data_IF_275251625378
#
_entry.id   IF_275251625378
#
_cell.length_a   1.000
_cell.length_b   1.000
_cell.length_c   1.000
_cell.angle_alpha   90.00
_cell.angle_beta   90.00
_cell.angle_gamma   90.00
#
_symmetry.space_group_name_H-M   'P 1'
#
loop_
_entity.id
_entity.type
_entity.pdbx_description
1 polymer ?
#
# COMPACT_ATOMS: atom_id res chain seq x y z
N UNK A 1 55.40 -76.75 11.96
CA UNK A 1 54.67 -76.03 12.89
C UNK A 1 54.24 -75.22 12.71
N UNK A 2 52.97 -74.80 13.35
CA UNK A 2 51.19 -74.84 13.02
C UNK A 2 51.36 -72.95 13.64
N UNK A 3 50.78 -72.10 13.13
CA UNK A 3 49.53 -71.46 13.49
C UNK A 3 48.78 -70.63 12.28
N UNK A 4 47.31 -70.76 12.00
CA UNK A 4 46.51 -70.38 11.24
C UNK A 4 46.16 -68.86 12.12
N UNK A 5 45.94 -67.74 11.48
CA UNK A 5 45.10 -66.70 12.01
C UNK A 5 44.53 -65.91 10.63
N UNK A 6 42.46 -66.29 11.11
CA UNK A 6 41.58 -65.87 10.52
C UNK A 6 40.84 -64.53 10.51
N UNK A 7 41.07 -63.75 9.94
CA UNK A 7 39.99 -62.45 10.26
C UNK A 7 39.30 -62.59 9.17
N UNK A 8 37.65 -62.03 9.82
CA UNK A 8 36.60 -62.05 8.83
C UNK A 8 35.96 -61.02 8.68
N UNK A 9 34.69 -60.81 7.57
CA UNK A 9 34.42 -59.63 6.86
C UNK A 9 34.09 -58.92 7.74
N UNK A 10 34.26 -57.55 7.40
CA UNK A 10 33.42 -56.15 7.88
C UNK A 10 31.66 -56.37 7.29
N UNK A 11 30.63 -56.17 7.96
CA UNK A 11 29.37 -55.99 8.01
C UNK A 11 29.10 -54.80 7.73
N UNK A 12 28.51 -54.57 6.45
CA UNK A 12 28.21 -53.16 5.69
C UNK A 12 26.49 -52.88 6.26
N UNK A 13 26.50 -51.76 6.99
CA UNK A 13 25.16 -51.21 7.76
C UNK A 13 24.83 -50.71 6.61
N UNK A 14 23.74 -51.24 6.30
CA UNK A 14 22.47 -50.78 5.62
C UNK A 14 22.06 -48.88 5.96
N UNK A 15 21.60 -47.64 5.08
CA UNK A 15 21.29 -46.69 6.04
C UNK A 15 19.53 -46.39 5.96
N UNK A 16 19.39 -46.37 7.14
CA UNK A 16 17.97 -46.57 7.87
C UNK A 16 17.24 -45.60 6.97
N UNK A 17 16.15 -45.71 6.43
CA UNK A 17 15.37 -44.80 5.59
C UNK A 17 14.56 -43.54 6.71
N UNK A 18 15.06 -42.26 6.45
CA UNK A 18 14.72 -41.05 7.42
C UNK A 18 13.08 -40.93 6.93
N UNK A 19 12.23 -40.43 7.78
CA UNK A 19 10.67 -40.76 7.96
C UNK A 19 10.18 -39.67 6.93
N UNK A 20 9.48 -39.64 5.96
CA UNK A 20 9.14 -38.27 4.57
C UNK A 20 8.06 -37.90 5.01
N UNK A 21 7.39 -38.18 6.01
CA UNK A 21 6.59 -37.52 6.91
C UNK A 21 6.18 -36.10 7.25
N UNK A 22 7.81 -35.57 7.68
CA UNK A 22 7.83 -34.29 7.88
C UNK A 22 7.88 -32.96 7.12
N UNK A 23 8.47 -33.67 5.86
CA UNK A 23 8.13 -32.97 4.48
C UNK A 23 7.10 -32.48 4.16
N UNK A 24 5.99 -32.73 4.14
CA UNK A 24 4.61 -32.56 3.86
C UNK A 24 3.87 -31.38 4.46
N UNK A 25 3.75 -31.49 5.87
CA UNK A 25 3.43 -30.63 7.26
C UNK A 25 4.23 -29.12 7.39
N UNK A 26 5.66 -29.21 6.64
CA UNK A 26 6.59 -27.68 6.57
C UNK A 26 6.27 -27.21 5.64
N UNK A 27 5.45 -27.67 4.30
CA UNK A 27 5.16 -27.01 3.20
C UNK A 27 3.60 -26.46 3.36
N UNK A 28 2.96 -27.01 3.83
CA UNK A 28 1.71 -26.74 4.26
C UNK A 28 1.02 -25.47 4.85
N UNK A 29 2.48 -25.50 6.18
CA UNK A 29 2.64 -24.46 6.92
C UNK A 29 3.23 -23.40 6.12
N UNK A 30 4.04 -23.44 5.41
CA UNK A 30 5.15 -22.65 4.33
C UNK A 30 4.03 -22.18 3.84
N UNK A 31 2.75 -22.81 3.02
CA UNK A 31 2.28 -22.22 1.86
C UNK A 31 0.42 -21.32 2.82
N UNK A 32 0.22 -21.70 3.43
CA UNK A 32 -0.76 -21.18 4.43
C UNK A 32 -0.10 -20.02 5.29
N UNK A 33 1.23 -20.09 5.55
CA UNK A 33 1.78 -19.26 6.17
C UNK A 33 2.11 -17.52 5.02
N UNK A 34 2.56 -18.44 3.68
CA UNK A 34 2.78 -17.17 2.96
C UNK A 34 1.00 -16.71 2.33
N UNK A 35 0.14 -17.73 1.93
CA UNK A 35 -1.00 -17.10 1.99
C UNK A 35 -1.63 -16.08 2.70
N UNK A 36 -1.59 -16.68 4.48
CA UNK A 36 -1.96 -15.81 5.16
C UNK A 36 -1.00 -14.11 5.32
N UNK A 37 0.21 -14.12 5.09
CA UNK A 37 0.79 -13.06 4.71
C UNK A 37 0.40 -12.71 3.59
N UNK A 38 0.48 -13.35 2.82
CA UNK A 38 0.15 -12.62 1.43
C UNK A 38 -1.43 -12.00 2.00
N UNK A 39 -2.14 -12.37 2.40
CA UNK A 39 -3.92 -11.95 2.31
C UNK A 39 -3.60 -10.73 3.32
N UNK A 40 -3.05 -10.82 4.61
CA UNK A 40 -2.73 -9.72 5.45
C UNK A 40 -2.11 -8.47 5.01
N UNK A 41 -1.14 -8.14 4.45
CA UNK A 41 -0.26 -7.62 3.69
C UNK A 41 -0.73 -6.97 2.04
N UNK A 42 -1.46 -7.78 1.30
CA UNK A 42 -2.24 -7.83 0.13
C UNK A 42 -3.01 -6.22 -0.07
N UNK A 43 -3.65 -6.01 1.04
CA UNK A 43 -4.54 -4.54 1.06
C UNK A 43 -3.50 -3.56 1.43
N UNK A 44 -2.42 -3.68 2.06
CA UNK A 44 -0.90 -2.97 2.16
C UNK A 44 -0.58 -2.41 0.76
N UNK A 45 -0.29 -3.74 0.29
CA UNK A 45 1.09 -4.00 -0.93
C UNK A 45 0.74 -2.94 -1.68
N UNK A 46 -0.64 -2.57 -2.14
CA UNK A 46 -0.99 -1.42 -3.13
C UNK A 46 -1.24 -0.02 -3.07
N UNK A 47 -1.63 0.53 -1.88
CA UNK A 47 -1.11 1.30 -1.36
C UNK A 47 -0.15 1.98 -0.82
N UNK A 48 1.00 1.12 -0.01
CA UNK A 48 2.39 0.97 -0.19
C UNK A 48 3.12 1.27 -1.89
N UNK A 49 3.14 0.69 -2.80
CA UNK A 49 3.28 0.86 -3.66
C UNK A 49 2.91 2.28 -4.42
N UNK A 50 1.49 2.42 -4.18
CA UNK A 50 1.03 3.48 -5.02
C UNK A 50 1.30 4.95 -4.47
N UNK A 51 1.27 4.69 -3.33
CA UNK A 51 0.73 6.34 -2.28
C UNK A 51 2.05 6.50 -1.72
N UNK A 52 3.61 5.47 -1.75
CA UNK A 52 4.84 6.05 -1.09
C UNK A 52 5.76 6.05 -1.90
N UNK A 53 5.63 4.55 -2.49
CA UNK A 53 6.93 4.00 -3.32
C UNK A 53 7.15 4.98 -4.56
N UNK A 54 6.07 4.70 -5.51
CA UNK A 54 5.95 5.44 -6.78
C UNK A 54 6.07 6.99 -6.54
N UNK A 55 5.83 7.73 -5.86
CA UNK A 55 5.70 9.30 -5.92
C UNK A 55 7.43 9.47 -5.29
N UNK A 56 7.48 8.84 -4.03
CA UNK A 56 9.18 8.83 -3.85
C UNK A 56 10.14 8.79 -4.66
N UNK A 57 9.83 8.11 -5.91
CA UNK A 57 10.94 7.37 -6.50
C UNK A 57 10.92 8.73 -8.25
N UNK A 58 9.48 9.26 -7.90
CA UNK A 58 9.71 10.24 -9.40
C UNK A 58 10.71 11.16 -8.48
N UNK A 59 9.38 11.93 -6.96
CA UNK A 59 10.21 13.20 -6.61
C UNK A 59 11.77 12.87 -6.72
N UNK A 60 12.46 11.79 -6.83
CA UNK A 60 13.84 11.39 -6.64
C UNK A 60 14.46 11.27 -7.82
N UNK A 61 13.37 11.10 -9.12
CA UNK A 61 13.75 10.97 -10.23
C UNK A 61 13.85 12.85 -10.92
N UNK A 62 13.21 13.42 -10.26
CA UNK A 62 13.04 14.93 -11.18
C UNK A 62 14.19 15.71 -10.57
N UNK A 63 15.39 15.44 -10.98
CA UNK A 63 16.68 15.95 -10.42
C UNK A 63 17.16 16.96 -11.02
N UNK A 64 16.65 18.07 -11.26
CA UNK A 64 17.04 19.73 -12.04
C UNK A 64 16.06 20.02 -12.01
N UNK A 65 14.89 19.79 -12.16
CA UNK A 65 13.85 20.38 -12.53
C UNK A 65 12.93 21.02 -11.62
N UNK A 66 12.94 22.63 -11.06
CA UNK A 66 11.71 22.56 -9.92
C UNK A 66 10.75 22.80 -10.61
N UNK A 67 9.81 22.94 -11.40
CA UNK A 67 8.78 22.99 -11.44
C UNK A 67 7.94 21.94 -11.80
N UNK A 68 8.65 20.74 -11.85
CA UNK A 68 8.44 19.28 -11.73
C UNK A 68 8.50 18.56 -10.53
N UNK A 69 9.54 19.30 -9.97
CA UNK A 69 9.66 18.91 -8.72
C UNK A 69 8.20 19.09 -7.37
N UNK A 70 8.12 21.10 -8.18
CA UNK A 70 7.26 21.14 -6.96
C UNK A 70 5.55 20.80 -7.33
N UNK A 71 5.47 20.62 -7.79
CA UNK A 71 4.22 19.70 -8.79
C UNK A 71 4.00 18.70 -7.71
N UNK A 72 5.36 17.89 -8.13
CA UNK A 72 5.07 16.45 -7.87
C UNK A 72 5.06 16.45 -6.28
N UNK A 73 5.66 16.94 -5.43
CA UNK A 73 5.70 17.04 -4.02
C UNK A 73 4.44 18.08 -3.62
N UNK A 74 3.88 19.34 -4.11
CA UNK A 74 2.07 19.15 -4.27
C UNK A 74 1.03 18.00 -4.09
N UNK A 75 1.55 17.32 -5.30
CA UNK A 75 0.86 16.12 -5.33
C UNK A 75 0.59 15.18 -4.54
N UNK A 76 1.73 14.60 -3.93
CA UNK A 76 1.95 14.39 -2.76
C UNK A 76 1.55 14.40 -1.95
N UNK A 77 1.67 15.48 -1.21
CA UNK A 77 1.44 16.21 -0.14
C UNK A 77 -0.03 16.08 -0.31
N UNK A 78 -0.78 16.10 -0.97
CA UNK A 78 -2.01 16.31 -1.10
C UNK A 78 -2.94 14.70 -0.83
N UNK A 79 -2.56 14.27 -1.51
CA UNK A 79 -2.58 12.93 -1.71
C UNK A 79 -2.45 12.08 -0.30
N UNK A 80 -1.70 12.25 0.12
CA UNK A 80 -1.09 11.90 1.73
C UNK A 80 -1.98 12.40 2.73
N UNK A 81 -2.28 13.25 2.64
CA UNK A 81 -2.98 14.14 3.55
C UNK A 81 -4.55 13.64 3.42
N UNK A 82 -5.12 13.13 2.08
CA UNK A 82 -6.27 12.22 1.97
C UNK A 82 -6.10 10.87 2.48
N UNK A 83 -5.11 10.50 2.53
CA UNK A 83 -4.71 8.86 3.13
C UNK A 83 -5.08 9.39 4.68
N UNK A 84 -3.75 9.79 5.10
CA UNK A 84 -3.75 10.32 6.74
C UNK A 84 -5.47 10.47 7.05
N UNK A 85 -6.03 11.32 6.35
CA UNK A 85 -7.42 11.73 7.26
C UNK A 85 -8.61 10.37 7.13
N UNK A 86 -8.37 9.71 5.53
CA UNK A 86 -8.95 8.19 5.60
C UNK A 86 -8.60 7.71 6.33
N UNK A 87 -7.71 7.52 7.09
CA UNK A 87 -7.09 6.56 8.44
C UNK A 87 -7.73 7.23 9.67
N UNK A 88 -7.56 8.63 10.18
CA UNK A 88 -8.19 8.49 10.97
C UNK A 88 -9.65 8.55 11.23
N UNK A 89 -10.60 8.57 10.02
CA UNK A 89 -11.65 8.43 10.26
C UNK A 89 -12.20 6.82 10.50
N UNK A 90 -11.36 6.18 9.65
CA UNK A 90 -11.28 4.68 9.62
C UNK A 90 -10.96 3.86 10.98
N UNK A 91 -10.27 4.72 11.79
CA UNK A 91 -9.58 4.06 12.95
C UNK A 91 -10.79 4.95 14.10
N UNK A 92 -10.82 5.78 13.91
CA UNK A 92 -11.87 6.49 14.94
C UNK A 92 -13.42 5.87 15.06
N UNK A 93 -13.77 4.97 13.67
CA UNK A 93 -14.90 4.30 13.50
C UNK A 93 -14.56 3.02 14.07
N UNK A 94 -13.40 2.38 13.69
CA UNK A 94 -13.05 0.91 13.88
C UNK A 94 -12.96 0.95 15.58
N UNK A 95 -12.13 1.96 16.20
CA UNK A 95 -12.81 1.94 17.76
C UNK A 95 -13.60 1.96 18.22
N UNK A 96 -14.85 3.32 17.83
CA UNK A 96 -16.39 3.03 18.59
C UNK A 96 -16.42 1.94 18.59
N UNK A 97 -16.57 1.39 17.33
CA UNK A 97 -16.87 -0.28 17.37
C UNK A 97 -16.58 -0.97 18.63
N UNK A 98 -14.75 -1.11 19.05
CA UNK A 98 -14.50 -2.00 19.36
C UNK A 98 -15.29 -1.66 21.26
N UNK A 99 -15.12 -0.24 21.06
CA UNK A 99 -15.43 -0.06 22.27
C UNK A 99 -16.94 -0.46 22.58
N UNK A 100 -18.45 -0.59 21.65
CA UNK A 100 -19.32 -0.79 21.79
C UNK A 100 -19.62 -2.40 22.02
N UNK A 101 -18.53 -2.97 21.39
CA UNK A 101 -18.54 -4.40 21.16
C UNK A 101 -18.51 -5.11 22.73
N UNK A 102 -17.09 -3.96 23.41
CA UNK A 102 -16.76 -4.38 24.50
C UNK A 102 -17.69 -3.89 25.78
N UNK A 103 -18.83 -3.35 25.54
CA UNK A 103 -19.85 -2.68 26.45
C UNK A 103 -20.83 -4.16 26.56
N UNK A 104 -21.01 -4.87 25.56
CA UNK A 104 -22.09 -6.16 25.83
C UNK A 104 -21.11 -7.14 25.96
N UNK A 105 -20.40 -6.97 26.11
CA UNK A 105 -19.88 -8.68 26.17
C UNK A 105 -19.70 -9.18 27.83
N UNK A 106 -21.09 -9.97 27.59
CA UNK A 106 -21.39 -10.29 29.18
C UNK A 106 -22.01 -11.52 29.00
N UNK A 107 -21.38 -12.22 27.83
CA UNK A 107 -21.22 -13.73 28.05
C UNK A 107 -20.20 -14.15 28.45
N UNK A 108 -20.52 -14.66 29.88
CA UNK A 108 -19.62 -15.21 30.85
C UNK A 108 -18.30 -16.40 29.93
N UNK A 109 -18.99 -17.49 29.26
CA UNK A 109 -18.37 -18.32 28.95
C UNK A 109 -17.26 -17.99 27.21
N UNK A 110 -17.04 -16.91 26.97
CA UNK A 110 -16.52 -16.38 26.19
C UNK A 110 -15.31 -16.55 25.72
N UNK A 111 -14.67 -16.89 25.15
CA UNK A 111 -13.25 -17.31 24.87
C UNK A 111 -12.22 -16.00 25.12
N UNK A 112 -11.38 -16.06 25.74
CA UNK A 112 -10.87 -15.50 26.35
C UNK A 112 -9.77 -13.99 25.20
N UNK A 113 -9.76 -15.28 24.02
CA UNK A 113 -9.09 -14.74 22.88
C UNK A 113 -9.43 -13.72 22.14
N UNK A 114 -11.13 -13.89 22.10
CA UNK A 114 -11.57 -12.79 21.57
C UNK A 114 -11.66 -11.42 22.12
N UNK A 115 -11.89 -11.49 23.49
CA UNK A 115 -11.40 -10.02 24.57
C UNK A 115 -9.96 -9.40 23.81
N UNK A 116 -8.94 -10.52 24.37
CA UNK A 116 -7.44 -9.53 23.50
C UNK A 116 -7.27 -9.23 22.27
N UNK A 117 -7.93 -9.94 21.56
CA UNK A 117 -8.38 -9.22 20.17
C UNK A 117 -8.78 -8.07 20.23
N UNK A 118 -10.00 -7.94 20.36
CA UNK A 118 -10.71 -6.55 20.87
C UNK A 118 -9.51 -5.42 21.19
N UNK A 119 -9.29 -5.51 22.45
CA UNK A 119 -7.88 -4.98 23.03
C UNK A 119 -6.91 -4.55 22.19
N UNK A 120 -6.33 -4.98 21.66
CA UNK A 120 -5.25 -5.28 20.44
C UNK A 120 -6.14 -4.45 19.43
N UNK A 121 -6.91 -4.27 19.12
CA UNK A 121 -7.92 -3.67 17.73
C UNK A 121 -7.61 -1.99 18.82
N UNK A 122 -8.46 -1.64 19.52
CA UNK A 122 -8.49 -0.82 20.06
C UNK A 122 -7.10 -0.04 20.73
N UNK A 123 -5.76 -0.77 20.88
CA UNK A 123 -4.99 0.09 20.78
C UNK A 123 -4.04 0.48 19.85
N UNK A 124 -4.49 -0.65 19.07
CA UNK A 124 -4.26 -0.17 17.41
C UNK A 124 -4.68 0.56 16.69
N UNK A 125 -5.76 1.35 17.20
CA UNK A 125 -6.54 2.23 16.13
C UNK A 125 -6.18 3.30 17.18
N UNK A 126 -6.02 3.55 18.32
CA UNK A 126 -5.76 4.72 19.09
C UNK A 126 -4.11 5.32 18.47
N UNK A 127 -3.03 3.99 18.01
CA UNK A 127 -1.96 4.33 17.86
C UNK A 127 -2.01 4.67 16.47
N UNK A 128 -3.46 4.34 15.41
CA UNK A 128 -3.34 4.88 14.02
C UNK A 128 -3.75 6.35 14.10
N UNK A 129 -4.55 6.61 14.99
CA UNK A 129 -5.03 8.34 15.34
C UNK A 129 -3.69 9.26 15.51
N UNK A 130 -3.18 8.83 16.39
CA UNK A 130 -2.50 9.21 17.13
C UNK A 130 -1.17 10.07 16.18
N UNK A 131 -0.91 8.83 15.36
CA UNK A 131 0.43 8.68 14.48
C UNK A 131 -0.09 9.51 13.16
N UNK A 132 -1.15 9.34 13.04
CA UNK A 132 -2.24 10.03 11.86
C UNK A 132 -1.96 11.57 12.19
N UNK A 133 -2.28 12.23 13.07
CA UNK A 133 -2.17 13.54 13.81
C UNK A 133 -0.65 13.99 13.49
N UNK A 134 0.32 13.37 14.51
CA UNK A 134 1.52 13.46 14.10
C UNK A 134 2.23 13.57 12.68
N UNK A 135 1.40 12.70 11.73
CA UNK A 135 2.08 13.26 10.33
C UNK A 135 1.38 14.43 9.60
N UNK A 136 0.40 14.39 10.08
CA UNK A 136 -0.29 15.61 9.39
C UNK A 136 0.14 17.01 9.99
N UNK A 137 0.68 17.00 10.99
CA UNK A 137 1.29 17.92 11.26
C UNK A 137 2.61 18.53 10.76
N UNK A 138 3.54 17.29 10.84
CA UNK A 138 4.61 17.51 10.12
C UNK A 138 3.76 17.66 8.67
N UNK A 139 3.47 17.54 7.82
CA UNK A 139 2.77 17.62 6.56
C UNK A 139 2.35 19.19 5.97
N UNK A 140 2.07 19.97 7.30
CA UNK A 140 1.27 20.91 7.32
C UNK A 140 2.35 21.91 7.56
N UNK A 141 3.43 21.65 8.47
CA UNK A 141 4.66 22.61 8.30
C UNK A 141 6.35 22.67 7.18
N UNK A 142 5.79 21.63 6.58
CA UNK A 142 6.64 21.61 5.05
C UNK A 142 6.26 22.61 4.50
N UNK A 143 4.94 22.81 3.71
CA UNK A 143 4.71 23.53 2.99
C UNK A 143 3.36 24.87 3.19
N UNK A 144 3.78 26.02 2.99
CA UNK A 144 3.02 26.92 3.50
C UNK A 144 1.83 26.64 2.12
N UNK A 145 0.65 26.58 2.11
CA UNK A 145 -0.18 26.23 1.13
C UNK A 145 -0.60 27.70 0.28
N UNK A 146 -0.41 28.56 0.84
CA UNK A 146 -0.51 30.03 -0.07
C UNK A 146 1.00 30.78 -0.40
N UNK A 147 2.15 30.20 -0.13
CA UNK A 147 3.55 30.34 -1.13
C UNK A 147 3.83 29.32 -1.81
N UNK A 148 2.81 28.49 -2.60
CA UNK A 148 3.51 27.65 -3.59
C UNK A 148 3.40 28.01 -5.28
N UNK A 149 3.07 29.01 -5.08
CA UNK A 149 2.73 29.91 -6.13
C UNK A 149 3.85 30.27 -7.15
N UNK A 150 4.75 31.29 -6.69
CA UNK A 150 5.89 31.59 -7.94
C UNK A 150 7.28 31.89 -6.98
N UNK A 151 7.21 31.88 -5.69
CA UNK A 151 8.61 32.12 -4.58
C UNK A 151 9.06 31.10 -3.82
N UNK A 152 9.07 29.94 -3.83
CA UNK A 152 9.36 29.20 -3.32
C UNK A 152 10.61 29.00 -3.06
N UNK A 153 11.50 29.21 -2.15
CA UNK A 153 13.03 29.31 -2.03
C UNK A 153 13.69 27.86 -2.05
N UNK A 154 14.81 28.13 -3.06
CA UNK A 154 15.28 26.57 -3.27
C UNK A 154 15.91 25.63 -1.69
N UNK A 155 15.72 26.66 -0.87
CA UNK A 155 16.34 25.99 0.39
C UNK A 155 15.06 25.09 1.18
N UNK A 156 13.50 25.90 1.13
CA UNK A 156 12.38 25.73 1.58
C UNK A 156 12.44 24.29 0.94
N UNK A 157 12.57 23.94 -0.05
CA UNK A 157 12.23 23.46 -1.52
C UNK A 157 13.23 21.74 -1.04
N UNK A 158 14.67 22.19 -1.03
CA UNK A 158 15.41 20.97 -0.31
C UNK A 158 15.00 20.73 1.25
N UNK A 159 14.77 21.50 2.00
CA UNK A 159 14.36 21.28 3.21
C UNK A 159 13.11 20.14 3.17
N UNK A 160 12.00 20.67 2.67
CA UNK A 160 11.00 19.62 2.21
C UNK A 160 11.05 18.25 1.86
N UNK A 161 12.10 18.23 0.64
CA UNK A 161 13.03 16.89 -0.17
C UNK A 161 14.07 16.60 1.21
N UNK A 162 14.34 16.93 1.66
CA UNK A 162 14.94 16.41 2.96
C UNK A 162 13.97 15.72 4.37
N UNK A 163 13.29 16.05 4.21
CA UNK A 163 11.92 15.39 5.11
C UNK A 163 11.51 14.20 4.38
N UNK A 164 10.61 14.30 3.28
CA UNK A 164 10.42 13.80 2.44
C UNK A 164 11.29 12.34 2.06
N UNK A 165 12.17 13.35 1.82
CA UNK A 165 13.16 11.58 1.02
C UNK A 165 14.30 11.09 2.00
N UNK A 166 14.39 12.02 2.80
CA UNK A 166 15.70 12.31 3.87
C UNK A 166 16.86 11.19 3.21
N UNK A 167 17.20 11.38 1.72
CA UNK A 167 18.04 10.46 0.79
C UNK A 167 19.21 10.75 0.94
N UNK A 168 19.96 10.07 1.48
CA UNK A 168 21.49 9.83 0.89
C UNK A 168 21.41 9.13 -0.05
N UNK A 169 22.46 9.75 -1.34
CA UNK A 169 22.75 9.18 -2.36
C UNK A 169 22.78 7.52 -2.42
N UNK A 170 22.60 6.70 -1.85
CA UNK A 170 22.78 5.48 -1.48
C UNK A 170 21.18 5.00 -0.35
N UNK A 171 20.39 4.40 -1.10
CA UNK A 171 19.25 3.97 -0.31
C UNK A 171 19.62 3.02 0.84
N UNK A 172 20.20 3.34 1.65
CA UNK A 172 20.56 2.67 2.99
C UNK A 172 19.37 2.58 4.33
N UNK A 173 19.49 1.62 5.02
CA UNK A 173 18.79 1.28 6.03
C UNK A 173 17.41 2.35 6.34
N UNK A 174 18.16 3.84 6.13
CA UNK A 174 17.18 5.01 6.63
C UNK A 174 15.91 5.05 5.79
N UNK A 175 16.34 4.84 4.58
CA UNK A 175 15.52 5.20 3.66
C UNK A 175 14.13 4.38 3.97
N UNK A 176 14.21 2.82 4.01
CA UNK A 176 12.93 2.32 4.65
C UNK A 176 12.54 2.22 5.85
N UNK A 177 13.38 2.71 6.95
CA UNK A 177 12.77 3.13 8.07
C UNK A 177 11.70 4.22 7.94
N UNK A 178 12.30 5.48 7.47
CA UNK A 178 11.30 6.54 6.78
C UNK A 178 10.08 6.48 5.64
N UNK A 179 10.11 5.36 5.12
CA UNK A 179 9.35 4.81 4.25
C UNK A 179 7.77 4.11 5.46
N UNK A 180 8.57 3.38 6.04
CA UNK A 180 7.88 2.52 7.42
C UNK A 180 6.82 3.43 8.19
N UNK A 181 7.33 4.82 8.07
CA UNK A 181 6.84 5.77 9.17
C UNK A 181 6.36 6.51 8.85
N UNK A 182 6.07 6.75 7.18
CA UNK A 182 5.37 7.45 6.46
C UNK A 182 4.03 6.42 6.27
N UNK A 183 4.01 5.22 6.72
CA UNK A 183 3.16 4.45 6.97
C UNK A 183 2.91 3.35 7.33
N UNK A 184 2.93 3.90 8.36
CA UNK A 184 3.07 3.02 9.59
C UNK A 184 1.48 3.51 10.66
N UNK A 185 0.87 4.35 10.07
CA UNK A 185 -0.68 4.98 10.41
C UNK A 185 -1.46 4.05 9.64
N UNK A 186 -1.00 4.00 8.52
CA UNK A 186 -2.54 2.46 7.82
C UNK A 186 -2.06 1.38 7.72
N UNK A 187 -0.70 1.08 8.44
CA UNK A 187 -0.56 -0.02 8.62
C UNK A 187 -1.55 -0.38 10.03
N UNK A 188 -1.40 0.37 11.35
CA UNK A 188 -2.23 0.23 12.22
C UNK A 188 -3.31 0.23 12.35
N UNK A 189 -4.10 1.14 11.73
CA UNK A 189 -5.17 0.70 10.62
C UNK A 189 -5.78 -0.19 10.55
N UNK A 190 -4.87 -1.27 9.21
CA UNK A 190 -5.77 -1.96 8.73
C UNK A 190 -5.46 -3.27 9.62
N UNK A 191 -4.49 -3.05 10.80
CA UNK A 191 -4.23 -4.15 11.71
C UNK A 191 -5.23 -3.72 12.69
N UNK A 192 -5.89 -3.26 12.99
CA UNK A 192 -7.13 -2.44 14.18
C UNK A 192 -8.27 -3.55 13.61
N UNK A 193 -8.66 -3.25 12.26
CA UNK A 193 -9.90 -3.77 11.34
C UNK A 193 -9.30 -5.56 11.51
N UNK A 194 -8.73 -5.91 11.31
CA UNK A 194 -7.76 -7.49 10.79
C UNK A 194 -8.09 -8.32 12.18
N UNK A 195 -7.73 -7.12 13.20
CA UNK A 195 -8.33 -8.06 15.32
C UNK A 195 -9.19 -7.94 15.29
N UNK A 196 -10.11 -6.53 15.23
CA UNK A 196 -11.57 -6.73 14.97
C UNK A 196 -12.39 -7.78 14.60
N UNK A 197 -12.10 -7.71 13.59
CA UNK A 197 -12.96 -8.65 12.96
C UNK A 197 -12.54 -10.29 12.79
N UNK A 198 -11.08 -10.88 13.46
CA UNK A 198 -10.92 -11.86 14.14
C UNK A 198 -11.49 -11.81 15.43
N UNK A 199 -11.28 -11.17 16.38
CA UNK A 199 -12.19 -11.05 17.60
C UNK A 199 -13.83 -11.32 17.53
N UNK A 200 -14.64 -10.45 16.41
CA UNK A 200 -15.78 -10.78 16.37
C UNK A 200 -16.09 -11.75 15.58
N UNK A 201 -15.14 -12.83 14.87
CA UNK A 201 -15.51 -14.05 14.38
C UNK A 201 -14.88 -15.17 15.10
N UNK A 202 -14.28 -14.64 16.11
CA UNK A 202 -13.95 -15.75 17.38
C UNK A 202 -15.12 -15.78 18.47
N UNK A 203 -15.50 -14.39 18.87
CA UNK A 203 -16.79 -14.66 19.78
C UNK A 203 -18.19 -15.08 19.01
N UNK A 204 -18.40 -14.51 18.15
CA UNK A 204 -19.67 -15.31 17.08
C UNK A 204 -19.59 -16.95 17.20
N UNK A 205 -17.84 -17.30 16.48
CA UNK A 205 -18.05 -18.75 16.56
C UNK A 205 -17.80 -19.72 18.11
N UNK A 206 -17.88 -19.18 18.71
CA UNK A 206 -18.02 -19.70 20.76
C UNK A 206 -18.63 -20.57 20.69
N UNK A 207 -20.16 -20.87 20.26
CA UNK A 207 -21.05 -21.61 20.53
C UNK A 207 -20.26 -23.43 19.87
N UNK A 208 -19.55 -23.17 18.55
CA UNK A 208 -19.31 -23.85 17.72
C UNK A 208 -17.87 -24.21 18.49
N UNK A 209 -17.12 -23.44 19.10
CA UNK A 209 -15.85 -24.11 19.48
C UNK A 209 -15.71 -24.77 20.69
N UNK A 210 -16.95 -24.58 21.30
CA UNK A 210 -17.84 -25.52 22.66
C UNK A 210 -18.21 -26.11 22.59
N UNK A 211 -18.65 -27.18 21.06
CA UNK A 211 -19.52 -28.01 20.71
C UNK A 211 -20.89 -27.56 22.04
N UNK A 212 -20.94 -26.63 21.59
CA UNK A 212 -22.79 -26.60 22.63
C UNK A 212 -23.69 -27.03 21.41
N UNK A 213 -24.72 -28.10 22.30
CA UNK A 213 -26.35 -28.38 21.73
C UNK A 213 -26.46 -27.38 20.22
N UNK A 214 -27.04 -27.74 18.98
CA UNK A 214 -27.51 -26.76 18.25
C UNK A 214 -28.86 -26.28 18.46
N UNK A 215 -28.39 -25.27 18.72
CA UNK A 215 -29.16 -24.37 19.02
C UNK A 215 -29.19 -22.92 18.07
N UNK A 216 -30.44 -21.95 18.56
CA UNK A 216 -30.12 -20.53 17.62
C UNK A 216 -28.79 -19.71 17.47
N UNK A 217 -27.49 -19.93 18.08
CA UNK A 217 -26.34 -19.52 18.53
C UNK A 217 -25.97 -20.10 17.38
N UNK A 218 -26.03 -21.46 17.48
CA UNK A 218 -24.86 -22.13 16.55
C UNK A 218 -25.40 -21.72 14.78
N UNK A 219 -26.76 -21.56 14.68
CA UNK A 219 -27.31 -21.22 13.28
C UNK A 219 -26.94 -19.63 12.58
N UNK A 220 -26.80 -18.70 13.87
CA UNK A 220 -26.45 -17.37 13.78
C UNK A 220 -24.56 -17.38 13.35
N UNK A 221 -23.97 -18.09 14.24
CA UNK A 221 -22.33 -18.26 13.88
C UNK A 221 -22.63 -18.97 12.47
N UNK A 222 -22.97 -19.76 12.07
CA UNK A 222 -23.10 -20.39 10.56
C UNK A 222 -23.27 -19.41 9.25
N UNK A 223 -24.69 -18.34 9.97
CA UNK A 223 -24.93 -17.22 9.07
C UNK A 223 -24.31 -16.30 8.23
N UNK A 224 -23.59 -16.18 9.71
CA UNK A 224 -22.38 -14.78 10.38
C UNK A 224 -21.09 -15.59 9.59
N UNK A 225 -20.58 -16.91 9.60
CA UNK A 225 -19.75 -17.16 8.58
C UNK A 225 -20.02 -17.43 6.73
N UNK A 226 -21.13 -17.72 6.54
CA UNK A 226 -21.62 -17.64 5.18
C UNK A 226 -21.27 -16.30 4.91
N UNK A 227 -21.89 -15.28 5.24
CA UNK A 227 -22.04 -13.74 4.64
C UNK A 227 -20.67 -13.27 4.98
N UNK A 228 -19.75 -13.37 5.88
CA UNK A 228 -18.29 -13.16 5.77
C UNK A 228 -17.47 -13.23 4.77
N UNK A 229 -17.88 -15.32 4.76
CA UNK A 229 -17.25 -15.93 3.70
C UNK A 229 -17.26 -14.75 2.26
N UNK A 230 -18.86 -14.93 2.02
CA UNK A 230 -18.65 -14.16 0.50
C UNK A 230 -18.38 -13.55 0.83
N UNK A 231 -18.06 -12.09 1.78
CA UNK A 231 -17.77 -10.82 1.89
C UNK A 231 -15.92 -11.29 1.58
N UNK A 232 -15.52 -12.14 2.10
CA UNK A 232 -14.22 -12.46 1.98
C UNK A 232 -13.59 -13.09 0.55
N UNK A 233 -14.23 -13.88 0.00
CA UNK A 233 -14.24 -14.44 -1.62
C UNK A 233 -14.28 -12.97 -2.15
N UNK A 234 -14.94 -11.94 -2.24
CA UNK A 234 -15.53 -10.48 -3.08
C UNK A 234 -14.42 -9.52 -2.92
N UNK A 235 -13.79 -9.80 -1.59
CA UNK A 235 -12.01 -8.83 -1.23
C UNK A 235 -11.39 -9.45 -2.14
N UNK A 236 -11.28 -10.69 -2.16
CA UNK A 236 -9.97 -11.48 -2.65
C UNK A 236 -10.14 -11.24 -4.41
N UNK A 237 -11.50 -11.50 -4.77
CA UNK A 237 -11.26 -11.08 -6.46
C UNK A 237 -11.49 -9.85 -6.70
N UNK A 238 -12.16 -8.99 -6.02
CA UNK A 238 -11.72 -7.32 -6.36
C UNK A 238 -9.57 -6.97 -6.02
N UNK A 239 -9.38 -7.44 -4.97
CA UNK A 239 -7.70 -7.64 -4.92
C UNK A 239 -6.81 -8.01 -5.98
N UNK A 240 -7.20 -9.04 -6.71
CA UNK A 240 -6.62 -9.86 -7.41
C UNK A 240 -6.66 -9.23 -8.72
N UNK A 241 -8.50 -8.82 -9.35
CA UNK A 241 -8.29 -8.29 -10.61
C UNK A 241 -7.47 -7.04 -10.28
N UNK A 242 -7.65 -5.68 -9.71
CA UNK A 242 -6.96 -4.71 -9.18
C UNK A 242 -5.23 -5.25 -9.68
N UNK A 243 -4.77 -6.22 -9.13
CA UNK A 243 -3.58 -6.74 -9.22
C UNK A 243 -2.95 -7.33 -10.80
N UNK A 244 -3.97 -7.75 -10.84
CA UNK A 244 -3.68 -7.96 -12.55
C UNK A 244 -3.89 -6.82 -13.47
N UNK A 245 -4.96 -6.31 -13.29
CA UNK A 245 -5.04 -4.86 -14.23
C UNK A 245 -3.87 -3.86 -14.00
N UNK A 246 -3.04 -3.85 -12.91
CA UNK A 246 -1.95 -3.21 -12.78
C UNK A 246 -0.80 -3.74 -13.50
N UNK A 247 -0.83 -5.09 -13.19
CA UNK A 247 0.55 -5.71 -14.11
C UNK A 247 -0.10 -5.68 -15.75
N UNK A 248 -1.00 -5.69 -16.33
CA UNK A 248 -1.03 -5.73 -17.48
C UNK A 248 -0.85 -4.10 -18.12
N UNK A 249 -1.39 -3.33 -17.31
CA UNK A 249 -0.31 -1.86 -17.69
C UNK A 249 0.45 -1.73 -17.51
N UNK A 250 1.36 -1.76 -16.60
CA UNK A 250 2.90 -2.31 -16.63
C UNK A 250 3.25 -2.97 -17.75
N UNK A 251 2.70 -4.40 -17.90
CA UNK A 251 3.60 -4.72 -19.39
C UNK A 251 3.16 -3.98 -20.85
N UNK A 252 2.17 -3.89 -20.53
CA UNK A 252 1.81 -2.14 -21.53
C UNK A 252 2.65 -1.11 -22.13
N UNK A 253 3.09 -1.30 -20.85
CA UNK A 253 4.10 0.27 -21.17
C UNK A 253 4.96 0.02 -21.34
N UNK A 254 5.97 -1.55 -20.96
CA UNK A 254 6.94 -1.72 -21.38
C UNK A 254 7.05 -2.23 -22.82
N UNK A 255 6.29 -2.79 -23.26
CA UNK A 255 6.09 -2.75 -24.87
C UNK A 255 5.90 -1.76 -25.57
N UNK A 256 5.53 -0.73 -25.75
CA UNK A 256 5.44 0.62 -25.99
C UNK A 256 6.36 1.33 -26.19
N UNK A 257 7.67 0.99 -24.68
CA UNK A 257 9.04 2.10 -24.68
C UNK A 257 10.14 1.05 -25.99
N UNK A 258 9.79 -0.60 -25.92
CA UNK A 258 10.56 -1.49 -26.92
C UNK A 258 9.98 -1.09 -28.10
N UNK A 259 8.91 -0.74 -28.30
CA UNK A 259 8.46 -0.24 -29.92
C UNK A 259 9.15 0.85 -30.23
N UNK A 260 8.66 1.98 -29.52
CA UNK A 260 9.29 3.36 -29.34
C UNK A 260 10.64 3.10 -29.66
N UNK A 261 11.77 2.20 -28.96
CA UNK A 261 13.08 2.71 -29.14
C UNK A 261 13.69 2.09 -30.34
N UNK A 262 12.98 0.63 -30.83
CA UNK A 262 12.93 -0.14 -32.48
C UNK A 262 12.37 1.23 -33.36
N UNK A 263 11.75 1.36 -33.56
CA UNK A 263 11.66 2.87 -34.50
C UNK A 263 12.04 4.20 -34.38
N UNK A 264 13.29 4.38 -33.29
CA UNK A 264 13.79 5.11 -33.74
C UNK A 264 14.79 4.64 -33.90
N UNK A 265 15.84 3.35 -33.86
CA UNK A 265 16.83 2.80 -34.37
C UNK A 265 16.54 2.53 -35.92
N UNK A 266 15.26 2.59 -36.00
CA UNK A 266 14.92 2.03 -37.76
C UNK A 266 15.12 3.48 -37.98
N UNK A 267 14.68 4.50 -37.80
CA UNK A 267 14.70 6.33 -38.70
C UNK A 267 16.15 6.08 -38.74
N UNK A 268 17.23 6.39 -37.82
CA UNK A 268 18.60 6.53 -38.21
C UNK A 268 19.39 5.93 -39.21
N UNK A 269 19.31 5.07 -39.31
CA UNK A 269 19.78 4.06 -39.84
C UNK A 269 19.10 4.27 -41.73
N UNK A 270 17.96 4.86 -41.75
CA UNK A 270 17.05 5.13 -43.05
C UNK A 270 18.09 7.08 -43.44
N UNK A 271 18.10 7.60 -42.05
CA UNK A 271 18.46 9.16 -42.32
C UNK A 271 20.28 8.79 -42.51
N UNK A 272 21.16 7.56 -42.23
CA UNK A 272 22.25 7.55 -42.45
C UNK A 272 22.93 7.18 -43.78
N UNK A 273 21.49 6.70 -44.41
CA UNK A 273 21.80 5.90 -46.22
C UNK A 273 21.40 6.90 -47.07
N UNK A 274 20.14 7.76 -46.30
CA UNK A 274 19.71 9.06 -47.52
C UNK A 274 20.93 10.49 -47.57
N UNK A 275 21.63 10.53 -46.25
CA UNK A 275 22.70 11.45 -46.13
C UNK A 275 23.97 11.45 -46.70
N UNK A 276 23.75 10.51 -47.61
CA UNK A 276 25.16 9.84 -48.30
C UNK A 276 24.76 10.07 -50.12
N UNK A 277 23.22 10.40 -50.24
CA UNK A 277 22.65 10.24 -51.58
C UNK A 277 22.39 11.57 -52.22
N UNK A 278 22.24 12.72 -50.93
CA UNK A 278 22.11 14.31 -51.39
C UNK A 278 22.84 14.96 -50.69
N UNK A 279 24.05 15.38 -51.43
CA UNK A 279 25.14 15.96 -51.48
C UNK A 279 25.48 16.55 -53.03
N UNK A 280 24.35 17.00 -53.30
CA UNK A 280 24.32 18.15 -54.71
C UNK A 280 22.75 18.76 -54.51
N UNK A 281 23.19 20.26 -55.14
CA UNK A 281 22.44 20.91 -55.38
C UNK A 281 21.42 21.73 -53.98
N UNK A 282 21.91 23.11 -53.91
CA UNK A 282 21.58 24.39 -53.64
C UNK A 282 20.59 24.30 -52.78
N UNK A 283 20.88 25.56 -51.32
CA UNK A 283 20.29 27.21 -51.55
C UNK A 283 18.42 27.17 -51.88
N UNK A 284 18.29 27.83 -50.76
CA UNK A 284 16.61 28.31 -50.63
C UNK A 284 16.16 28.18 -49.33
N UNK A 285 16.10 29.75 -48.58
CA UNK A 285 15.42 30.27 -47.61
C UNK A 285 13.70 29.35 -47.86
N UNK A 286 13.63 29.17 -46.62
CA UNK A 286 12.36 29.71 -45.54
C UNK A 286 12.69 29.00 -44.45
N UNK A 287 11.61 29.73 -43.20
CA UNK A 287 11.63 30.01 -42.38
C UNK A 287 10.12 30.02 -41.58
N UNK A 288 9.40 28.53 -41.62
CA UNK A 288 8.51 28.47 -41.34
C UNK A 288 7.79 26.51 -40.40
N UNK A 289 7.50 27.24 -39.15
CA UNK A 289 7.31 26.56 -38.08
C UNK A 289 6.40 24.99 -38.64
N UNK A 290 6.21 23.68 -37.72
CA UNK A 290 5.43 23.46 -36.88
C UNK A 290 5.54 22.69 -35.61
N UNK A 291 5.40 23.40 -34.12
CA UNK A 291 4.93 22.99 -32.73
C UNK A 291 3.78 22.57 -32.45
N UNK A 292 3.24 22.01 -33.27
CA UNK A 292 1.99 21.09 -32.31
C UNK A 292 2.18 19.70 -32.01
N UNK A 293 2.59 19.33 -30.96
CA UNK A 293 2.69 18.11 -30.50
C UNK A 293 2.57 17.74 -28.76
N UNK A 294 1.98 19.38 -28.23
CA UNK A 294 2.18 19.38 -26.89
C UNK A 294 0.63 19.80 -26.21
N UNK A 295 -0.37 19.65 -26.74
CA UNK A 295 -1.68 19.72 -26.58
C UNK A 295 -2.99 18.47 -25.82
N UNK A 296 -2.34 17.06 -26.33
CA UNK A 296 -3.08 15.85 -26.11
C UNK A 296 -3.24 15.33 -24.52
N UNK A 297 -2.57 16.01 -23.92
CA UNK A 297 -2.28 15.22 -22.31
C UNK A 297 -3.33 16.44 -21.01
N UNK A 298 -3.61 17.83 -21.48
CA UNK A 298 -4.13 18.86 -20.82
C UNK A 298 -6.19 18.24 -20.58
N UNK A 299 -6.45 17.41 -21.13
CA UNK A 299 -8.09 17.40 -21.83
C UNK A 299 -8.47 16.43 -21.00
N UNK A 300 -7.99 15.21 -20.28
CA UNK A 300 -8.08 13.90 -19.41
C UNK A 300 -8.35 14.28 -18.21
N UNK A 301 -8.22 14.91 -17.78
CA UNK A 301 -8.59 15.52 -15.66
C UNK A 301 -9.54 16.69 -15.82
N UNK A 302 -9.73 17.54 -16.71
CA UNK A 302 -10.96 18.00 -16.52
C UNK A 302 -12.69 17.83 -16.44
N UNK A 303 -12.70 16.44 -16.42
CA UNK A 303 -14.07 15.61 -16.72
C UNK A 303 -14.77 15.96 -15.29
N UNK A 304 -14.18 15.83 -14.09
CA UNK A 304 -14.72 15.00 -12.90
C UNK A 304 -15.06 16.00 -11.63
N UNK A 305 -14.70 17.39 -11.92
CA UNK A 305 -14.91 18.45 -10.82
C UNK A 305 -16.28 18.93 -10.73
N UNK A 306 -17.44 19.04 -11.60
CA UNK A 306 -18.30 19.67 -11.32
C UNK A 306 -19.42 18.97 -11.06
N UNK A 307 -19.49 19.20 -9.58
CA UNK A 307 -20.94 18.14 -8.97
C UNK A 307 -20.68 18.02 -7.49
N UNK A 308 -20.39 18.41 -6.63
CA UNK A 308 -20.57 18.10 -5.11
C UNK A 308 -20.06 19.71 -4.27
N UNK A 309 -20.40 21.14 -4.81
CA UNK A 309 -20.58 21.93 -3.79
C UNK A 309 -21.48 23.24 -3.67
N UNK A 310 -22.73 22.68 -3.34
CA UNK A 310 -23.68 23.28 -3.19
C UNK A 310 -24.45 22.33 -1.38
N UNK A 311 -23.97 22.61 -0.86
CA UNK A 311 -24.90 22.64 0.16
C UNK A 311 -24.01 22.28 1.96
N UNK A 312 -23.82 23.72 2.47
CA UNK A 312 -23.72 23.69 3.52
C UNK A 312 -22.88 25.13 4.02
N UNK A 313 -23.96 26.34 3.69
CA UNK A 313 -23.53 27.45 4.82
C UNK A 313 -25.02 27.44 5.49
N UNK A 314 -24.71 27.22 6.96
CA UNK A 314 -25.43 27.63 8.38
C UNK A 314 -24.61 27.16 9.55
N UNK A 315 -24.05 28.12 10.22
CA UNK A 315 -24.27 28.14 11.96
C UNK A 315 -23.48 28.78 11.90
N UNK A 316 -23.53 30.37 13.02
CA UNK A 316 -23.35 30.74 13.49
C UNK A 316 -23.00 30.64 14.96
N UNK A 317 -21.77 31.06 15.27
CA UNK A 317 -21.35 30.69 16.14
C UNK A 317 -21.50 31.76 17.34
N UNK A 318 -22.73 31.34 18.12
CA UNK A 318 -22.90 32.55 19.61
C UNK A 318 -21.85 32.30 20.98
N UNK A 319 -21.21 33.48 21.06
CA UNK A 319 -20.19 33.40 22.69
C UNK A 319 -21.69 33.67 23.92
N UNK A 320 -20.70 32.95 25.09
CA UNK A 320 -21.21 33.18 25.75
C UNK A 320 -20.74 34.49 26.91
N UNK A 321 -21.71 35.50 27.62
CA UNK A 321 -21.63 36.44 27.83
C UNK A 321 -21.55 35.56 29.69
N UNK A 322 -20.34 35.58 30.44
CA UNK A 322 -19.92 35.43 31.67
C UNK A 322 -20.74 36.83 32.46
N UNK A 323 -21.84 36.41 33.15
CA UNK A 323 -21.99 37.22 34.59
C UNK A 323 -22.11 36.15 35.07
N UNK A 324 -21.00 36.38 36.43
CA UNK A 324 -21.31 36.30 37.94
C UNK A 324 -20.09 37.26 38.99
#
# INVERSE_FOLDING_TARGET
>A
MASTNRTSPHSESSPTPVPYSNYLHNSWLDFVGNLTLGIITAPYRRTFKLYTWKPLKDISAADGDRRTLVSLVRDWKASKYEELQSVQVASSFCAGATLAVLSWNTIPDAIWVARALWYCSLICSIWAVITSIQQKSILDELLDKDALSEAISEYDLNRTRRVILRYKKKPGIGHWIMIFVWQFPSMQMSYAWCTFLSGLTVYICTPLIRHQAWGDDTKIAIFYLAVGGVGLITFLFSSGFVYAAEKGSERSAQTSRVNADEAGIGASDVESKRSLASNDDKNGDDQTAPRQILRSRALLIDGSSRGSLEHQITSVRRKPTLLI
#
